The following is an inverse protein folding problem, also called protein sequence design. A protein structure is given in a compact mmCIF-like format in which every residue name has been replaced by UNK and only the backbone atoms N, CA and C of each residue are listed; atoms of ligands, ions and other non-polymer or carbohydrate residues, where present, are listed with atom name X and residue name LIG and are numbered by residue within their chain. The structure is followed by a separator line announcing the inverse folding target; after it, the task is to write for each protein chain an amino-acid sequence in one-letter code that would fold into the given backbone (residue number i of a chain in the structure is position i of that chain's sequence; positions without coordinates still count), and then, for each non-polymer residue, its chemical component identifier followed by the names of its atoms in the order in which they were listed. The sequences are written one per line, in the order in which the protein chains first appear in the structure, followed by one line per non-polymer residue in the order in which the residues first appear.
data_IF_539649754347
#
_entry.id   IF_539649754347
#
_cell.length_a   1.000
_cell.length_b   1.000
_cell.length_c   1.000
_cell.angle_alpha   90.00
_cell.angle_beta   90.00
_cell.angle_gamma   90.00
#
_symmetry.space_group_name_H-M   'P 1'
#
loop_
_entity.id
_entity.type
_entity.pdbx_description
1 polymer ?
#
# COMPACT_ATOMS: atom_id res chain seq x y z
N UNK A 1 4.01 1.30 -14.76
CA UNK A 1 3.13 -0.10 -14.77
C UNK A 1 3.72 -0.78 -14.43
N UNK A 2 3.09 -1.50 -13.54
CA UNK A 2 3.29 -2.67 -12.91
C UNK A 2 2.39 -3.94 -12.82
N UNK A 3 2.95 -5.23 -13.25
CA UNK A 3 2.53 -6.40 -12.81
C UNK A 3 1.99 -6.76 -11.32
N UNK A 4 0.95 -7.05 -11.02
CA UNK A 4 0.91 -7.38 -9.77
C UNK A 4 -0.22 -8.89 -9.31
N UNK A 5 0.09 -10.08 -8.94
CA UNK A 5 0.17 -11.24 -8.60
C UNK A 5 -0.40 -11.75 -7.34
N UNK A 6 -1.49 -11.68 -7.12
CA UNK A 6 -1.63 -11.98 -5.58
C UNK A 6 -2.75 -13.46 -5.50
N UNK A 7 -2.13 -13.90 -4.32
CA UNK A 7 -2.74 -15.06 -3.69
C UNK A 7 -3.63 -15.15 -2.81
N UNK A 8 -4.88 -15.12 -2.72
CA UNK A 8 -5.94 -15.03 -1.90
C UNK A 8 -6.29 -16.75 -1.27
N UNK A 9 -6.56 -16.91 -0.08
CA UNK A 9 -7.20 -17.99 0.68
C UNK A 9 -7.87 -17.93 1.12
N UNK A 10 -9.39 -18.59 1.29
CA UNK A 10 -10.46 -17.67 2.36
C UNK A 10 -10.92 -16.58 2.47
N UNK A 11 -10.88 -15.77 1.28
CA UNK A 11 -10.73 -14.34 1.38
C UNK A 11 -10.23 -13.39 2.08
N UNK A 12 -8.85 -13.88 1.98
CA UNK A 12 -7.61 -13.01 2.98
C UNK A 12 -6.13 -13.26 1.66
N UNK A 13 -5.55 -12.00 1.31
CA UNK A 13 -4.61 -12.32 1.10
C UNK A 13 -3.44 -13.20 1.76
N UNK A 14 -2.81 -13.38 0.72
CA UNK A 14 -1.59 -14.68 1.59
C UNK A 14 -0.31 -14.48 0.69
N UNK A 15 -0.33 -14.71 -0.51
CA UNK A 15 1.13 -14.26 -1.05
C UNK A 15 1.06 -12.82 -2.07
N UNK A 16 1.87 -12.16 -2.40
CA UNK A 16 2.12 -10.81 -3.04
C UNK A 16 3.34 -10.75 -3.68
N UNK A 17 3.25 -10.38 -4.92
CA UNK A 17 4.26 -10.52 -6.26
C UNK A 17 3.95 -8.88 -6.71
N UNK A 18 4.65 -7.67 -6.87
CA UNK A 18 4.85 -6.86 -7.50
C UNK A 18 6.20 -6.51 -7.99
N UNK A 19 5.71 -6.78 -9.51
CA UNK A 19 7.14 -6.27 -10.53
C UNK A 19 6.59 -4.70 -11.54
N UNK A 20 7.82 -4.09 -11.30
CA UNK A 20 7.73 -2.88 -11.55
C UNK A 20 9.19 -3.06 -12.91
N UNK A 21 8.58 -2.51 -13.78
CA UNK A 21 9.70 -3.85 -15.38
C UNK A 21 10.75 -2.74 -15.51
N UNK A 22 10.34 -0.97 -14.93
CA UNK A 22 11.41 0.21 -14.96
C UNK A 22 11.20 0.91 -13.74
N UNK A 23 12.40 1.07 -13.28
CA UNK A 23 12.42 2.18 -12.39
C UNK A 23 12.23 3.31 -12.66
N UNK A 24 12.15 4.13 -11.60
CA UNK A 24 12.29 5.89 -12.24
C UNK A 24 13.73 6.33 -12.16
N UNK A 25 14.71 5.91 -11.61
CA UNK A 25 15.51 6.71 -11.76
C UNK A 25 16.62 5.57 -13.00
N UNK A 26 16.50 4.50 -13.35
CA UNK A 26 17.16 3.87 -14.44
C UNK A 26 15.71 2.74 -15.59
N UNK A 27 15.89 3.04 -16.29
CA UNK A 27 14.40 2.12 -17.09
C UNK A 27 14.88 0.77 -17.80
N UNK A 28 16.40 0.46 -17.55
CA UNK A 28 16.88 -0.74 -17.81
C UNK A 28 16.89 -1.58 -16.42
N UNK A 29 16.51 -0.97 -15.33
CA UNK A 29 16.72 -1.61 -14.39
C UNK A 29 14.63 -2.01 -13.32
N UNK A 30 14.18 -3.33 -13.72
CA UNK A 30 13.44 -3.79 -12.80
C UNK A 30 13.20 -4.42 -11.54
N UNK A 31 12.52 -3.95 -10.61
CA UNK A 31 12.31 -4.02 -9.71
C UNK A 31 11.21 -5.10 -9.08
N UNK A 32 11.56 -6.66 -8.58
CA UNK A 32 10.33 -7.09 -7.89
C UNK A 32 10.30 -7.30 -6.43
N UNK A 33 8.80 -7.13 -5.82
CA UNK A 33 8.72 -6.68 -4.16
C UNK A 33 7.32 -8.46 -4.24
N UNK A 34 8.51 -9.42 -3.67
CA UNK A 34 7.49 -10.78 -2.85
C UNK A 34 7.79 -10.99 -2.06
N UNK A 35 6.52 -11.75 -1.22
CA UNK A 35 6.54 -12.12 -0.19
C UNK A 35 5.07 -12.45 0.84
N UNK A 36 5.05 -12.58 1.89
CA UNK A 36 4.10 -12.55 2.48
C UNK A 36 4.15 -12.57 4.18
N UNK A 37 3.25 -12.40 4.94
CA UNK A 37 2.99 -12.20 6.29
C UNK A 37 3.91 -13.14 7.22
N UNK A 38 3.76 -14.42 6.67
CA UNK A 38 4.67 -15.66 6.83
C UNK A 38 6.17 -15.94 7.08
N UNK A 39 6.08 -15.79 5.74
CA UNK A 39 7.46 -15.43 5.40
C UNK A 39 8.39 -14.60 5.26
N UNK A 40 7.77 -13.17 5.41
CA UNK A 40 8.23 -11.87 5.11
C UNK A 40 8.70 -11.31 3.88
N UNK A 41 8.80 -10.09 3.51
CA UNK A 41 9.10 -9.70 2.22
C UNK A 41 10.01 -9.73 1.93
N UNK A 42 10.72 -9.77 0.29
CA UNK A 42 11.68 -9.69 -0.34
C UNK A 42 11.86 -9.11 -1.46
N UNK A 43 12.88 -8.33 -1.59
CA UNK A 43 12.99 -7.64 -2.95
C UNK A 43 13.77 -8.05 -4.10
N UNK A 44 14.03 -8.07 -5.03
CA UNK A 44 15.10 -8.60 -6.50
C UNK A 44 15.23 -7.42 -7.60
N UNK A 45 16.42 -7.05 -7.52
CA UNK A 45 16.49 -5.93 -9.00
C UNK A 45 17.47 -6.58 -10.30
N UNK A 46 16.57 -6.08 -11.06
CA UNK A 46 16.98 -7.65 -12.16
C UNK A 46 17.31 -6.18 -13.53
N UNK A 47 18.33 -6.50 -14.38
CA UNK A 47 18.81 -5.85 -15.55
C UNK A 47 18.34 -6.28 -16.96
N UNK A 48 17.93 -5.80 -17.50
CA UNK A 48 17.33 -6.24 -18.88
C UNK A 48 18.08 -6.95 -19.39
N UNK A 49 18.84 -7.07 -19.35
CA UNK A 49 20.47 -7.71 -19.95
C UNK A 49 20.87 -9.30 -19.30
N UNK A 50 20.24 -9.48 -18.41
CA UNK A 50 20.43 -10.64 -17.21
C UNK A 50 19.44 -11.62 -17.46
N UNK A 51 19.62 -12.58 -17.25
CA UNK A 51 19.05 -13.72 -17.47
C UNK A 51 18.78 -14.26 -16.02
N UNK A 52 17.25 -14.75 -16.29
CA UNK A 52 16.33 -15.23 -14.97
C UNK A 52 17.06 -15.94 -13.45
N UNK A 53 18.06 -16.80 -14.27
CA UNK A 53 18.74 -17.36 -12.96
C UNK A 53 20.09 -16.18 -12.33
N UNK A 54 20.74 -15.71 -13.37
CA UNK A 54 21.81 -14.89 -12.74
C UNK A 54 21.30 -14.28 -11.43
N UNK A 55 19.80 -13.20 -12.10
CA UNK A 55 19.35 -12.21 -11.19
C UNK A 55 18.79 -12.77 -9.85
N UNK A 56 18.51 -13.93 -9.87
CA UNK A 56 17.65 -14.44 -8.61
C UNK A 56 18.82 -15.05 -7.56
N UNK A 57 19.79 -15.31 -8.10
CA UNK A 57 21.09 -15.79 -7.27
C UNK A 57 21.75 -14.63 -7.64
N UNK A 58 21.74 -13.13 -7.46
CA UNK A 58 22.73 -12.26 -7.18
C UNK A 58 21.84 -11.05 -6.33
N UNK A 59 20.69 -11.12 -6.22
CA UNK A 59 20.00 -10.12 -6.47
C UNK A 59 18.79 -10.32 -4.85
N UNK A 60 18.27 -11.25 -4.48
CA UNK A 60 17.10 -11.24 -3.39
C UNK A 60 18.35 -10.49 -2.43
N UNK A 61 17.29 -9.50 -2.01
CA UNK A 61 17.36 -9.08 -0.67
C UNK A 61 16.22 -9.13 0.33
N UNK A 62 16.57 -9.21 1.35
CA UNK A 62 15.29 -9.71 2.64
C UNK A 62 15.04 -8.01 3.18
N UNK A 63 13.65 -7.47 3.35
CA UNK A 63 13.43 -6.62 3.63
C UNK A 63 13.06 -6.70 5.68
N UNK A 64 13.91 -5.76 6.07
CA UNK A 64 13.30 -5.76 7.47
C UNK A 64 12.33 -5.23 7.52
N UNK A 65 11.03 -6.09 8.37
CA UNK A 65 9.77 -5.52 8.60
C UNK A 65 10.27 -3.82 9.44
N UNK A 66 8.95 -2.96 9.40
CA UNK A 66 9.21 -1.50 10.38
C UNK A 66 9.47 -1.87 12.04
N UNK A 67 10.04 -1.03 12.00
CA UNK A 67 9.99 -0.75 13.51
C UNK A 67 8.89 -0.40 13.85
N UNK A 68 8.26 -0.82 14.89
CA UNK A 68 7.07 -0.36 15.60
C UNK A 68 6.91 0.31 16.46
N UNK A 69 7.69 1.69 16.57
CA UNK A 69 8.37 2.28 17.74
C UNK A 69 6.47 3.47 16.98
N UNK A 70 6.47 4.02 18.47
CA UNK A 70 5.24 5.14 18.67
C UNK A 70 6.29 6.53 17.78
N UNK A 71 5.17 6.74 16.73
CA UNK A 71 5.61 8.27 15.86
C UNK A 71 5.57 9.14 16.83
N UNK A 72 6.37 10.28 16.98
CA UNK A 72 6.16 11.66 17.57
C UNK A 72 4.78 12.35 17.28
N UNK A 73 4.24 12.98 18.56
CA UNK A 73 3.04 13.35 18.00
C UNK A 73 2.73 13.93 17.03
N UNK A 74 4.15 15.06 16.76
CA UNK A 74 4.48 15.71 15.68
C UNK A 74 5.01 15.39 14.53
N UNK A 75 5.29 14.00 13.91
CA UNK A 75 5.85 13.39 13.12
C UNK A 75 4.73 13.67 12.32
N UNK A 76 6.05 14.28 11.08
CA UNK A 76 5.20 14.68 9.59
C UNK A 76 4.70 13.47 9.01
N UNK A 77 3.59 13.39 8.39
CA UNK A 77 2.95 12.17 7.95
C UNK A 77 3.70 12.32 6.45
N UNK A 78 4.05 11.13 5.61
CA UNK A 78 4.21 11.24 3.99
C UNK A 78 3.15 10.60 3.33
N UNK A 79 2.23 11.03 2.94
CA UNK A 79 0.87 9.99 2.10
C UNK A 79 1.20 10.30 0.67
N UNK A 80 1.03 9.07 0.40
CA UNK A 80 1.05 8.67 -0.68
C UNK A 80 0.03 8.89 -1.63
N UNK A 81 -0.57 9.85 -2.90
CA UNK A 81 -1.82 10.43 -3.25
C UNK A 81 -1.39 10.05 -4.68
N UNK A 82 -2.95 10.12 -5.27
CA UNK A 82 -2.73 9.66 -6.91
C UNK A 82 -1.84 10.78 -7.61
N UNK A 83 -1.36 10.73 -8.54
CA UNK A 83 -1.12 12.00 -9.72
C UNK A 83 -2.35 12.49 -10.23
N UNK A 84 -3.36 11.90 -10.81
CA UNK A 84 -4.24 12.35 -11.69
C UNK A 84 -5.81 12.44 -11.11
N UNK A 85 -5.78 11.88 -9.23
CA UNK A 85 -6.94 11.86 -8.88
C UNK A 85 -6.94 11.93 -7.51
N UNK A 86 -6.93 13.61 -7.19
CA UNK A 86 -7.02 14.26 -5.70
C UNK A 86 -8.21 15.12 -5.54
N UNK A 87 -9.01 14.25 -5.25
CA UNK A 87 -10.39 14.87 -5.02
C UNK A 87 -10.38 15.49 -3.88
N UNK A 88 -11.78 16.56 -3.65
CA UNK A 88 -11.82 17.84 -2.56
C UNK A 88 -11.93 16.98 -1.12
N UNK A 89 -12.54 15.73 -1.36
CA UNK A 89 -12.50 14.71 -0.17
C UNK A 89 -11.03 14.40 0.14
N UNK A 90 -9.66 13.99 -0.84
CA UNK A 90 -9.21 13.93 -0.41
C UNK A 90 -7.98 14.58 0.48
N UNK A 91 -8.51 16.03 -0.07
CA UNK A 91 -7.75 17.42 0.35
C UNK A 91 -8.45 17.39 1.68
N UNK A 92 -9.88 17.35 2.08
CA UNK A 92 -10.40 17.24 3.55
C UNK A 92 -9.70 16.30 4.47
N UNK A 93 -9.18 14.94 3.93
CA UNK A 93 -8.39 14.15 5.02
C UNK A 93 -7.46 14.62 5.05
N UNK A 94 -6.68 14.93 4.10
CA UNK A 94 -4.95 15.09 4.35
C UNK A 94 -4.73 16.23 5.21
N UNK A 95 -5.68 17.22 4.87
CA UNK A 95 -6.31 18.66 5.76
C UNK A 95 -6.02 18.27 7.63
N UNK A 96 -6.58 17.09 8.05
CA UNK A 96 -6.76 16.42 8.99
C UNK A 96 -5.84 16.41 9.79
N UNK A 97 -4.54 15.46 9.22
CA UNK A 97 -3.13 15.07 9.36
C UNK A 97 -2.19 15.53 9.93
N UNK A 98 -2.34 17.29 9.89
CA UNK A 98 -1.50 18.02 10.34
C UNK A 98 -0.03 18.25 9.40
N UNK A 99 1.20 17.93 10.21
CA UNK A 99 2.45 18.14 9.33
C UNK A 99 2.43 17.28 8.11
N UNK A 100 2.83 17.05 6.86
CA UNK A 100 2.37 16.19 5.82
C UNK A 100 3.41 16.81 4.80
N UNK A 101 3.71 15.54 4.34
CA UNK A 101 4.01 15.34 2.79
C UNK A 101 3.22 14.95 2.03
N UNK A 102 2.96 15.04 0.29
CA UNK A 102 1.93 14.54 -0.62
C UNK A 102 2.90 14.17 -1.18
N UNK A 103 3.16 12.74 -1.48
CA UNK A 103 3.59 12.08 -2.53
C UNK A 103 3.09 11.67 -3.55
N UNK A 104 3.42 12.02 -4.83
CA UNK A 104 2.47 11.98 -6.12
C UNK A 104 2.95 10.38 -6.59
N UNK A 105 2.07 9.38 -6.56
CA UNK A 105 2.41 8.08 -7.13
C UNK A 105 1.33 7.84 -8.34
N UNK A 106 1.58 6.98 -9.34
CA UNK A 106 1.06 6.52 -10.36
C UNK A 106 0.54 5.29 -9.51
N UNK A 107 -0.71 4.73 -9.75
CA UNK A 107 -0.98 3.49 -9.62
C UNK A 107 -1.05 2.84 -8.55
N UNK A 108 -2.16 2.09 -7.80
CA UNK A 108 -2.98 1.99 -6.50
C UNK A 108 -1.71 0.99 -5.88
N UNK A 109 -1.30 -0.06 -6.97
CA UNK A 109 -0.45 -1.02 -6.52
C UNK A 109 1.09 -0.67 -6.19
N UNK A 110 1.65 0.24 -6.94
CA UNK A 110 2.49 1.17 -6.57
C UNK A 110 2.96 2.25 -5.29
N UNK A 111 1.78 2.76 -5.27
CA UNK A 111 1.77 3.50 -3.45
C UNK A 111 1.51 2.13 -2.79
N UNK A 112 1.04 1.37 -2.55
CA UNK A 112 1.29 0.62 -1.33
C UNK A 112 2.62 -0.53 -1.43
N UNK A 113 3.86 -0.73 -2.73
CA UNK A 113 4.99 -0.56 -2.76
C UNK A 113 5.54 -0.06 -2.26
N UNK A 114 5.45 1.36 -2.55
CA UNK A 114 6.61 2.30 -1.63
C UNK A 114 6.08 2.59 -0.54
N UNK A 115 5.00 2.27 0.28
CA UNK A 115 4.58 2.16 1.88
C UNK A 115 5.65 1.04 1.93
N UNK A 116 5.60 -0.19 1.61
CA UNK A 116 6.31 -1.66 2.09
C UNK A 116 7.71 -1.32 1.65
N UNK A 117 8.02 -0.20 1.12
CA UNK A 117 9.30 -0.28 0.73
C UNK A 117 9.57 1.88 1.78
N UNK A 118 8.76 1.35 2.83
CA UNK A 118 8.98 2.82 4.20
C UNK A 118 9.38 3.87 3.13
N UNK A 119 9.04 4.43 2.28
CA UNK A 119 9.27 5.73 1.22
C UNK A 119 8.01 6.74 1.22
N UNK A 120 6.87 6.40 2.05
CA UNK A 120 5.54 6.69 2.39
C UNK A 120 5.07 6.04 3.71
N UNK A 121 4.46 6.66 4.44
CA UNK A 121 4.36 6.27 6.24
C UNK A 121 2.71 5.76 5.53
N UNK A 122 2.02 6.48 4.80
CA UNK A 122 0.12 6.01 4.34
C UNK A 122 0.04 5.89 2.92
N UNK A 123 -0.77 5.20 3.08
CA UNK A 123 -1.82 5.68 1.45
C UNK A 123 -3.65 5.70 2.01
N UNK A 124 -3.97 6.47 1.58
CA UNK A 124 -5.40 6.91 1.78
C UNK A 124 -6.07 6.99 0.48
N UNK A 125 -7.37 6.04 0.24
CA UNK A 125 -7.97 6.30 -0.62
C UNK A 125 -9.68 6.46 -0.06
N UNK A 126 -10.34 7.26 -0.71
CA UNK A 126 -11.61 7.74 0.68
C UNK A 126 -12.47 7.32 -0.91
N UNK A 127 -12.79 6.78 -2.03
CA UNK A 127 -13.41 6.69 -3.05
C UNK A 127 -13.73 5.32 -3.35
N UNK A 128 -14.66 4.95 -4.58
CA UNK A 128 -14.94 3.91 -5.26
C UNK A 128 -13.34 3.87 -6.41
N UNK A 129 -13.24 2.56 -6.84
CA UNK A 129 -12.03 2.89 -8.16
C UNK A 129 -11.25 2.11 -7.94
N UNK A 130 -10.74 1.45 -6.34
CA UNK A 130 -10.07 0.00 -6.24
C UNK A 130 -10.88 -1.32 -6.85
N UNK A 131 -9.89 -1.62 -7.13
CA UNK A 131 -10.02 -3.10 -7.69
C UNK A 131 -9.84 -4.26 -6.54
N UNK A 132 -10.06 -5.54 -6.55
CA UNK A 132 -9.63 -6.56 -5.77
C UNK A 132 -8.33 -6.44 -5.86
N UNK A 133 -7.81 -6.77 -7.55
CA UNK A 133 -6.61 -7.18 -7.89
C UNK A 133 -5.40 -6.04 -7.81
N UNK A 134 -6.16 -4.69 -7.48
CA UNK A 134 -5.01 -3.65 -7.02
C UNK A 134 -4.28 -3.76 -5.96
N UNK A 135 -4.84 -4.69 -4.62
CA UNK A 135 -4.64 -4.71 -3.38
C UNK A 135 -4.13 -6.31 -3.18
N UNK A 136 -4.77 -7.27 -3.31
CA UNK A 136 -4.53 -8.36 -3.43
C UNK A 136 -3.03 -8.62 -3.26
N UNK A 137 -2.85 -8.43 -4.18
CA UNK A 137 -0.87 -8.66 -4.19
C UNK A 137 -0.07 -7.64 -2.98
N UNK A 138 -0.17 -6.51 -2.85
CA UNK A 138 0.26 -5.16 -2.41
C UNK A 138 0.09 -5.33 -0.69
N UNK A 139 -0.93 -6.09 -0.34
CA UNK A 139 -1.69 -5.84 0.94
C UNK A 139 -1.08 -7.12 1.44
N UNK A 140 -0.93 -8.02 0.77
CA UNK A 140 0.40 -9.09 1.74
C UNK A 140 1.56 -8.38 2.06
N UNK A 141 2.30 -7.75 0.69
CA UNK A 141 3.43 -7.65 0.91
C UNK A 141 3.52 -6.40 2.27
N UNK A 142 2.28 -5.47 2.15
CA UNK A 142 2.50 -4.34 3.70
C UNK A 142 2.76 -5.05 5.11
N UNK A 143 1.52 -6.61 4.79
CA UNK A 143 1.40 -7.02 5.96
C UNK A 143 3.03 -8.23 6.49
N UNK A 144 3.28 -8.12 5.32
CA UNK A 144 4.75 -8.76 5.75
C UNK A 144 6.21 -8.16 5.80
N UNK A 145 5.69 -6.72 6.38
CA UNK A 145 6.47 -5.64 6.51
C UNK A 145 5.89 -5.17 7.80
N UNK A 146 5.02 -5.99 8.54
CA UNK A 146 4.20 -5.31 9.66
C UNK A 146 3.24 -4.32 9.52
N UNK A 147 3.07 -3.85 8.35
CA UNK A 147 1.82 -2.88 8.30
C UNK A 147 -0.01 -3.00 8.70
N UNK A 148 -0.22 -2.59 8.28
CA UNK A 148 -1.83 -2.37 8.53
C UNK A 148 -2.66 -1.87 7.50
N UNK A 149 -3.20 -2.39 6.76
CA UNK A 149 -4.49 -2.24 5.71
C UNK A 149 -6.34 -2.52 5.96
N UNK A 150 -7.23 -1.52 6.16
CA UNK A 150 -8.48 -1.78 6.70
C UNK A 150 -8.93 -0.61 5.27
N UNK A 151 -10.79 -1.07 5.23
CA UNK A 151 -11.40 -0.03 4.96
C UNK A 151 -11.71 1.35 5.47
N UNK A 152 -12.57 2.21 5.26
CA UNK A 152 -12.65 3.37 6.08
C UNK A 152 -13.75 3.25 7.39
N UNK A 153 -13.94 1.94 6.77
CA UNK A 153 -15.38 1.76 8.39
C UNK A 153 -14.28 0.79 9.21
N UNK A 154 -12.70 0.33 9.07
CA UNK A 154 -11.52 0.59 10.29
C UNK A 154 -12.05 -1.75 9.82
N UNK A 155 -12.68 -2.37 8.90
CA UNK A 155 -13.15 -3.46 8.50
C UNK A 155 -11.48 -3.95 7.61
N UNK A 156 -11.29 -5.31 8.04
CA UNK A 156 -10.16 -5.98 7.33
C UNK A 156 -10.79 -6.06 5.28
N UNK A 157 -9.53 -6.06 4.71
CA UNK A 157 -9.92 -6.00 3.15
C UNK A 157 -10.58 -7.98 3.34
N UNK A 158 -11.61 -7.60 2.80
CA UNK A 158 -11.62 -9.10 1.76
C UNK A 158 -11.72 -9.43 0.76
N UNK A 159 -11.39 -10.37 -0.16
CA UNK A 159 -11.29 -10.87 -1.82
C UNK A 159 -12.77 -12.21 -1.78
N UNK A 160 -13.78 -12.01 -1.58
CA UNK A 160 -14.75 -13.00 -2.06
C UNK A 160 -14.56 -13.17 -3.62
N UNK A 161 -14.84 -14.28 -3.99
CA UNK A 161 -14.71 -15.03 -5.66
C UNK A 161 -16.14 -14.65 -5.76
N UNK A 162 -17.05 -14.46 -5.14
CA UNK A 162 -18.32 -14.98 -5.81
C UNK A 162 -18.80 -13.38 -5.20
N UNK A 163 -18.09 -11.95 -4.84
CA UNK A 163 -18.51 -10.67 -4.73
C UNK A 163 -18.13 -10.16 -6.12
N UNK A 164 -18.55 -8.64 -6.55
CA UNK A 164 -18.30 -8.25 -6.97
C UNK A 164 -16.70 -7.78 -6.57
N UNK A 165 -15.41 -7.25 -7.87
CA UNK A 165 -14.27 -7.30 -7.96
C UNK A 165 -13.80 -5.74 -6.85
N UNK A 166 -14.93 -4.98 -6.80
CA UNK A 166 -14.44 -3.18 -6.18
C UNK A 166 -14.63 -3.41 -4.82
N UNK A 167 -13.34 -2.61 -4.41
CA UNK A 167 -13.33 -2.36 -3.03
C UNK A 167 -14.35 -1.12 -2.55
N UNK A 168 -15.28 -1.56 -2.09
CA UNK A 168 -16.29 -0.35 -1.97
C UNK A 168 -16.01 0.45 -1.23
N UNK A 169 -15.67 0.25 -0.28
CA UNK A 169 -15.03 0.95 0.95
C UNK A 169 -14.40 1.80 1.63
N UNK A 170 -13.19 2.11 0.19
CA UNK A 170 -12.29 2.52 0.37
C UNK A 170 -11.26 1.81 0.94
N UNK A 171 -9.89 2.57 1.28
CA UNK A 171 -8.31 2.10 1.67
C UNK A 171 -7.87 3.11 2.63
N UNK A 172 -7.55 2.51 3.99
CA UNK A 172 -6.34 3.38 5.24
C UNK A 172 -5.46 2.15 4.76
N UNK A 173 -4.16 2.44 4.29
CA UNK A 173 -3.13 1.81 4.65
C UNK A 173 -1.77 1.99 5.46
N UNK A 174 -1.54 1.61 6.22
CA UNK A 174 -0.32 2.70 7.40
C UNK A 174 1.01 1.69 6.93
N UNK A 175 2.08 2.20 7.39
CA UNK A 175 3.47 1.45 7.40
C UNK A 175 3.48 0.13 8.84
N UNK A 176 2.97 0.87 9.70
CA UNK A 176 2.51 0.10 11.06
C UNK A 176 1.76 0.21 11.76
N UNK A 177 1.28 -0.38 12.59
CA UNK A 177 -0.04 -0.37 13.72
C UNK A 177 -0.30 1.21 14.29
N UNK A 178 1.22 1.55 14.83
CA UNK A 178 1.11 2.68 15.56
C UNK A 178 0.36 4.07 14.59
N UNK A 179 1.31 4.17 13.78
CA UNK A 179 1.41 5.14 12.53
C UNK A 179 -0.43 5.21 12.19
N UNK A 180 -1.09 3.86 12.18
CA UNK A 180 -2.54 3.43 11.38
C UNK A 180 -3.19 4.51 12.96
N UNK A 181 -3.24 4.52 14.14
CA UNK A 181 -3.39 4.03 14.86
C UNK A 181 -3.35 5.87 15.16
N UNK A 182 -2.52 6.96 15.30
CA UNK A 182 -2.08 8.03 14.42
C UNK A 182 -2.85 8.54 13.42
N UNK A 183 -2.99 8.19 12.11
CA UNK A 183 -3.95 8.49 11.54
C UNK A 183 -5.22 8.69 11.77
N UNK A 184 -5.76 7.40 11.88
CA UNK A 184 -7.14 7.72 12.79
C UNK A 184 -7.25 8.89 13.86
N UNK A 185 -6.48 8.42 14.33
CA UNK A 185 -6.27 9.98 15.88
C UNK A 185 -6.93 11.28 14.71
N UNK A 186 -5.91 11.59 14.16
CA UNK A 186 -5.87 12.99 13.99
C UNK A 186 -6.72 12.61 12.76
N UNK A 187 -7.61 12.11 11.77
CA UNK A 187 -8.98 12.22 10.85
C UNK A 187 -9.83 12.19 11.90
N UNK A 188 -9.84 11.51 13.38
CA UNK A 188 -11.11 12.18 14.14
C UNK A 188 -12.40 11.72 12.96
N UNK A 189 -13.57 12.64 13.53
CA UNK A 189 -14.51 12.75 13.38
C UNK A 189 -14.69 12.94 11.58
N UNK A 190 -13.82 13.39 11.04
CA UNK A 190 -13.88 13.36 9.47
C UNK A 190 -13.85 11.58 8.88
N UNK A 191 -13.30 10.52 9.40
CA UNK A 191 -13.20 9.37 8.98
C UNK A 191 -14.78 9.05 8.85
N UNK A 192 -15.39 9.29 10.17
CA UNK A 192 -16.76 8.98 10.45
C UNK A 192 -17.90 9.54 9.64
N UNK A 193 -17.68 11.12 9.11
CA UNK A 193 -18.35 11.97 8.01
C UNK A 193 -18.03 11.27 6.46
N UNK A 194 -16.53 10.91 6.17
CA UNK A 194 -16.28 10.71 4.89
C UNK A 194 -17.19 9.02 4.95
N UNK A 195 -17.11 8.16 6.00
CA UNK A 195 -17.41 6.64 5.76
C UNK A 195 -19.03 7.03 5.34
N UNK A 196 -19.44 8.02 6.24
CA UNK A 196 -21.43 7.99 5.70
C UNK A 196 -21.46 8.80 4.36
N UNK A 197 -20.73 9.94 4.38
CA UNK A 197 -21.10 10.28 2.93
C UNK A 197 -20.56 10.13 1.88
N UNK A 198 -19.62 9.20 1.80
CA UNK A 198 -18.98 8.65 0.40
C UNK A 198 -20.00 7.19 0.08
N UNK A 199 -20.86 7.56 -0.91
CA UNK A 199 -21.58 6.20 -1.12
C UNK A 199 -21.35 5.12 -1.60
N UNK A 200 -20.46 4.34 -1.23
CA UNK A 200 -19.69 3.33 -1.70
C UNK A 200 -20.49 2.38 -2.54
#
# INVERSE_FOLDING_TARGET
MTVLIGLTIKNKSRVGIVHSPFSVEDREVGKTIFGSAEHGVFKVTATKDSSVSENLQRSIEYLEPFDVAEPAEDHPIKVAASINHFSETMKEIIGTLGEHEVVRIGGAGNKVCNLALGTVDCYLHPSKGLMHWDLAAPESLVKGMGGKATNFFQEPLSYPLDAPSYMFKGLICAKHPPMYNMIKTRMGQTLTDIASKVKF
#
